data_IF_903728806794
#
_entry.id   IF_903728806794
#
_cell.length_a   1.000
_cell.length_b   1.000
_cell.length_c   1.000
_cell.angle_alpha   90.00
_cell.angle_beta   90.00
_cell.angle_gamma   90.00
#
_symmetry.space_group_name_H-M   'P 1'
#
loop_
_entity.id
_entity.type
_entity.pdbx_description
1 polymer ?
#
# COMPACT_ATOMS: atom_id res chain seq x y z
N UNK A 1 1.23 -12.66 3.38
CA UNK A 1 1.07 -12.23 3.96
C UNK A 1 2.59 -11.79 4.13
N UNK A 2 3.20 -10.42 4.52
CA UNK A 2 4.82 -10.01 4.58
C UNK A 2 4.66 -9.71 6.15
N UNK A 3 4.55 -11.06 6.99
CA UNK A 3 4.96 -11.31 7.90
C UNK A 3 6.65 -11.35 7.38
N UNK A 4 7.31 -9.79 7.89
CA UNK A 4 8.68 -9.47 8.15
C UNK A 4 9.68 -9.72 7.09
N UNK A 5 9.54 -10.66 6.66
CA UNK A 5 10.68 -11.57 5.56
C UNK A 5 10.45 -10.82 3.94
N UNK A 6 11.92 -10.74 3.68
CA UNK A 6 12.12 -10.49 2.00
C UNK A 6 11.69 -11.83 1.33
N UNK A 7 10.51 -12.11 1.25
CA UNK A 7 9.32 -13.24 0.52
C UNK A 7 8.95 -12.74 -1.07
N UNK A 8 9.05 -13.84 -1.92
CA UNK A 8 8.12 -13.60 -3.22
C UNK A 8 6.93 -13.63 -2.79
N UNK A 9 6.26 -12.60 -3.63
CA UNK A 9 4.75 -12.23 -3.56
C UNK A 9 3.84 -13.52 -4.32
N UNK A 10 4.43 -14.16 -5.18
CA UNK A 10 3.73 -15.18 -6.03
C UNK A 10 3.50 -16.40 -5.30
N UNK A 11 4.80 -17.07 -4.75
CA UNK A 11 4.97 -18.36 -3.96
C UNK A 11 5.14 -18.39 -2.73
N UNK A 12 5.02 -16.82 -1.51
CA UNK A 12 5.13 -17.12 -0.32
C UNK A 12 6.43 -17.49 0.37
N UNK A 13 7.03 -18.42 -0.57
CA UNK A 13 8.53 -18.72 0.16
C UNK A 13 9.68 -18.12 0.46
N UNK A 14 10.75 -17.94 1.25
CA UNK A 14 12.05 -16.67 1.44
C UNK A 14 12.58 -17.05 0.25
N UNK A 15 12.67 -15.34 0.08
CA UNK A 15 13.77 -15.35 -1.34
C UNK A 15 15.09 -15.63 -0.84
N UNK A 16 15.63 -16.48 -2.20
CA UNK A 16 16.91 -17.45 -1.46
C UNK A 16 18.15 -16.13 -0.97
N UNK A 17 18.55 -16.31 0.00
CA UNK A 17 19.80 -15.35 0.13
C UNK A 17 20.34 -14.70 -0.72
N UNK A 18 20.89 -15.70 -1.93
CA UNK A 18 21.91 -14.96 -3.15
C UNK A 18 20.77 -13.73 -3.56
N UNK A 19 19.59 -14.09 -3.58
CA UNK A 19 19.09 -13.05 -4.55
C UNK A 19 18.21 -11.49 -3.75
N UNK A 20 18.09 -11.86 -2.16
CA UNK A 20 18.37 -10.53 -1.56
C UNK A 20 19.81 -10.01 -1.13
N UNK A 21 20.69 -10.81 -1.57
CA UNK A 21 22.10 -9.73 -1.87
C UNK A 21 22.03 -9.28 -3.35
N UNK A 22 21.67 -9.25 -4.27
CA UNK A 22 21.70 -9.34 -5.51
C UNK A 22 21.60 -7.43 -5.29
N UNK A 23 20.74 -6.90 -4.63
CA UNK A 23 20.47 -5.33 -4.41
C UNK A 23 22.23 -4.66 -3.58
N UNK A 24 22.46 -5.69 -2.86
CA UNK A 24 23.82 -4.81 -2.56
C UNK A 24 25.26 -4.92 -3.41
N UNK A 25 25.04 -5.70 -4.51
CA UNK A 25 26.47 -5.41 -6.11
C UNK A 25 25.98 -3.86 -6.63
N UNK A 26 24.97 -3.49 -6.37
CA UNK A 26 24.85 -1.59 -6.96
C UNK A 26 25.37 -0.99 -5.93
N UNK A 27 26.43 -0.15 -6.28
CA UNK A 27 26.74 1.00 -5.41
C UNK A 27 27.44 2.04 -6.44
N UNK A 28 27.53 2.59 -5.13
CA UNK A 28 28.10 4.16 -5.68
C UNK A 28 29.36 4.35 -6.49
N UNK A 29 29.80 4.99 -7.70
CA UNK A 29 31.11 5.07 -8.09
C UNK A 29 32.00 6.01 -6.66
N UNK A 30 33.12 5.66 -6.87
CA UNK A 30 33.58 6.39 -6.44
C UNK A 30 33.61 8.05 -6.12
N UNK A 31 33.82 8.53 -5.02
CA UNK A 31 33.31 10.13 -4.80
C UNK A 31 31.98 10.15 -4.48
N UNK A 32 31.21 9.40 -4.68
CA UNK A 32 29.75 9.55 -4.66
C UNK A 32 29.25 8.59 -3.42
N UNK A 33 27.60 8.75 -3.26
CA UNK A 33 27.20 7.68 -2.46
C UNK A 33 25.53 7.81 -2.58
N UNK A 34 24.68 6.87 -2.45
CA UNK A 34 23.36 6.73 -2.65
C UNK A 34 22.61 7.40 -1.74
N UNK A 35 21.53 8.28 -2.08
CA UNK A 35 20.50 8.70 -0.73
C UNK A 35 19.33 7.83 -1.49
N UNK A 36 18.57 6.76 -0.51
CA UNK A 36 17.44 5.99 -0.43
C UNK A 36 16.49 6.44 0.33
N UNK A 37 15.20 6.82 -0.34
CA UNK A 37 14.10 7.54 0.04
C UNK A 37 12.97 6.41 -0.10
N UNK A 38 12.43 6.14 0.99
CA UNK A 38 11.64 5.47 0.47
C UNK A 38 9.82 5.59 1.51
N UNK A 39 8.75 6.22 0.17
CA UNK A 39 7.29 6.24 0.86
C UNK A 39 6.53 5.25 2.40
N UNK A 40 6.67 5.72 2.80
CA UNK A 40 6.30 5.27 4.24
C UNK A 40 5.01 4.52 3.97
N UNK A 41 4.67 3.33 3.22
CA UNK A 41 3.12 2.93 3.78
C UNK A 41 1.73 3.54 2.38
N UNK A 42 2.72 4.18 1.09
CA UNK A 42 1.81 5.17 0.63
C UNK A 42 0.39 5.01 0.57
N UNK A 43 0.16 3.47 -0.33
CA UNK A 43 -0.66 2.79 0.07
C UNK A 43 -2.02 2.90 0.58
N UNK A 44 -1.55 2.64 1.94
CA UNK A 44 -2.01 2.37 2.94
C UNK A 44 -2.61 3.96 3.51
N UNK A 45 -2.05 4.70 2.78
CA UNK A 45 -1.99 5.67 3.42
C UNK A 45 -3.05 6.93 2.27
N UNK A 46 -3.03 6.30 1.26
CA UNK A 46 -3.86 6.72 -0.02
C UNK A 46 -4.99 6.38 0.35
N UNK A 47 -5.09 5.05 0.58
CA UNK A 47 -6.81 3.97 0.54
C UNK A 47 -7.54 5.10 1.50
N UNK A 48 -6.68 5.22 3.29
CA UNK A 48 -7.22 6.15 4.02
C UNK A 48 -7.75 7.55 3.44
N UNK A 49 -7.11 7.74 3.01
CA UNK A 49 -7.10 9.22 2.49
C UNK A 49 -8.44 9.08 1.52
N UNK A 50 -8.77 8.09 0.14
CA UNK A 50 -9.24 8.43 -0.96
C UNK A 50 -10.85 7.70 -0.02
N UNK A 51 -10.98 6.55 0.89
CA UNK A 51 -11.94 6.39 1.86
C UNK A 51 -12.43 7.24 3.08
N UNK A 52 -11.94 8.49 3.17
CA UNK A 52 -12.54 8.89 4.04
C UNK A 52 -12.31 8.81 5.52
N UNK A 53 -11.08 7.93 5.97
CA UNK A 53 -10.81 7.40 6.92
C UNK A 53 -9.70 7.65 8.16
N UNK A 54 -10.73 9.13 8.40
CA UNK A 54 -10.01 9.97 9.63
C UNK A 54 -9.00 9.44 10.75
N UNK A 55 -9.45 8.62 11.26
CA UNK A 55 -9.13 7.50 12.77
C UNK A 55 -7.57 6.80 12.19
N UNK A 56 -7.31 6.59 10.63
CA UNK A 56 -6.35 5.86 10.17
C UNK A 56 -5.73 6.88 9.80
N UNK A 57 -5.68 7.54 9.45
CA UNK A 57 -5.27 9.34 8.87
C UNK A 57 -4.72 9.88 9.81
N UNK A 58 -5.30 9.85 10.90
CA UNK A 58 -4.31 10.52 12.25
C UNK A 58 -3.43 9.60 12.80
N UNK A 59 -3.74 8.22 13.16
CA UNK A 59 -2.54 7.99 13.28
C UNK A 59 -1.33 7.64 12.30
N UNK A 60 -1.66 7.78 10.81
CA UNK A 60 -0.26 7.83 10.03
C UNK A 60 0.37 9.27 10.13
N UNK A 61 -0.60 10.01 10.49
CA UNK A 61 0.10 11.52 10.77
C UNK A 61 0.92 12.00 12.23
N UNK A 62 0.02 11.37 12.91
CA UNK A 62 0.82 11.73 14.50
C UNK A 62 1.53 10.31 14.54
N UNK A 63 2.57 9.78 13.45
CA UNK A 63 3.44 8.75 13.44
C UNK A 63 3.46 7.70 14.47
N UNK A 64 2.10 7.06 14.34
CA UNK A 64 1.45 6.18 15.58
C UNK A 64 1.81 4.37 14.69
N UNK A 65 2.38 3.61 15.45
CA UNK A 65 2.62 2.22 15.10
C UNK A 65 0.79 1.66 14.89
N UNK A 66 0.84 2.09 13.50
CA UNK A 66 -1.03 1.47 13.44
C UNK A 66 -0.88 0.00 13.35
N UNK A 67 -0.02 -0.53 13.25
CA UNK A 67 0.06 -1.90 12.59
C UNK A 67 -0.39 -2.69 14.57
N UNK A 68 0.74 -2.00 15.04
CA UNK A 68 0.65 -2.74 16.58
C UNK A 68 -0.56 -1.87 17.49
N UNK A 69 -1.41 -0.97 16.82
CA UNK A 69 -2.42 -0.08 17.35
C UNK A 69 -3.59 -1.27 17.10
N UNK A 70 -3.96 -1.91 15.52
CA UNK A 70 -4.75 -2.39 14.79
C UNK A 70 -4.58 -4.22 15.62
N UNK A 71 -3.39 -4.93 16.18
CA UNK A 71 -2.97 -5.88 16.45
C UNK A 71 -3.61 -5.42 17.95
N UNK A 72 -3.14 -4.47 18.82
CA UNK A 72 -3.61 -4.37 20.02
C UNK A 72 -5.53 -4.44 20.20
N UNK A 73 -6.22 -3.90 19.63
CA UNK A 73 -7.56 -4.17 19.42
C UNK A 73 -8.06 -5.72 18.71
N UNK A 74 -7.11 -6.24 18.14
CA UNK A 74 -7.33 -7.59 17.60
C UNK A 74 -7.31 -8.84 18.83
N UNK A 75 -6.82 -8.32 19.59
CA UNK A 75 -5.94 -9.29 20.70
C UNK A 75 -6.33 -9.13 21.77
N UNK A 76 -7.03 -7.98 21.82
CA UNK A 76 -7.26 -7.31 23.22
C UNK A 76 -6.04 -7.07 24.25
N UNK A 77 -4.93 -6.85 23.91
CA UNK A 77 -3.91 -6.67 24.59
C UNK A 77 -2.79 -6.09 24.06
N UNK A 78 -1.61 -5.77 24.93
CA UNK A 78 -0.52 -4.42 24.19
C UNK A 78 0.26 -5.48 23.22
N UNK A 79 0.52 -4.58 22.54
CA UNK A 79 1.11 -5.26 21.20
C UNK A 79 1.84 -3.77 21.00
N UNK A 80 3.24 -4.44 20.83
CA UNK A 80 3.81 -2.94 20.32
C UNK A 80 5.36 -3.42 19.19
N UNK A 81 5.91 -2.71 18.67
CA UNK A 81 7.56 -2.70 17.80
C UNK A 81 7.96 -3.37 18.70
N UNK A 82 8.55 -4.19 18.93
CA UNK A 82 9.90 -5.75 19.57
C UNK A 82 11.18 -4.76 18.99
N UNK A 83 11.97 -4.55 19.73
CA UNK A 83 13.52 -4.29 19.09
C UNK A 83 14.44 -5.61 18.72
N UNK A 84 15.45 -5.63 18.59
CA UNK A 84 16.22 -7.00 18.05
C UNK A 84 16.33 -7.96 19.17
N UNK A 85 16.75 -6.88 20.19
CA UNK A 85 17.43 -7.66 21.67
C UNK A 85 15.58 -8.42 22.56
N UNK A 86 14.82 -7.68 22.42
CA UNK A 86 13.27 -7.95 22.45
C UNK A 86 12.98 -9.12 21.96
N UNK A 87 12.92 -9.35 20.61
CA UNK A 87 12.68 -10.65 19.71
C UNK A 87 13.37 -11.85 20.07
N UNK A 88 14.63 -11.63 21.09
CA UNK A 88 14.67 -13.11 21.54
C UNK A 88 14.27 -13.26 22.81
N UNK A 89 13.09 -12.97 23.33
CA UNK A 89 12.55 -13.19 24.12
C UNK A 89 11.54 -14.02 24.16
N UNK A 90 10.74 -14.56 24.59
CA UNK A 90 9.37 -14.80 24.55
C UNK A 90 8.12 -13.72 24.43
N UNK A 91 8.16 -12.67 25.20
CA UNK A 91 7.25 -11.62 25.11
C UNK A 91 7.33 -11.04 23.78
N UNK A 92 8.44 -10.53 23.60
CA UNK A 92 9.06 -9.87 22.16
C UNK A 92 8.86 -10.80 20.81
N UNK A 93 8.41 -12.29 20.76
CA UNK A 93 8.62 -12.94 19.85
C UNK A 93 6.81 -13.42 19.83
N UNK A 94 6.27 -13.08 20.66
CA UNK A 94 4.44 -13.24 20.91
C UNK A 94 4.53 -11.54 19.95
N UNK A 95 4.90 -10.45 20.60
CA UNK A 95 4.45 -9.32 20.15
C UNK A 95 4.93 -8.80 18.64
N UNK A 96 5.70 -9.40 17.85
CA UNK A 96 6.54 -9.18 16.82
C UNK A 96 5.43 -10.54 15.93
N UNK A 97 5.25 -11.60 16.14
CA UNK A 97 3.90 -12.35 15.53
C UNK A 97 2.35 -11.46 15.74
N UNK A 98 1.91 -11.34 16.34
CA UNK A 98 0.79 -10.33 16.68
C UNK A 98 0.61 -8.70 15.76
N UNK A 99 1.78 -8.44 15.83
CA UNK A 99 1.74 -7.28 15.23
C UNK A 99 2.10 -7.26 13.78
N UNK A 100 2.46 -8.43 13.44
CA UNK A 100 3.12 -9.20 12.18
C UNK A 100 1.41 -9.32 11.52
N UNK A 101 0.17 -10.06 12.24
CA UNK A 101 -1.16 -10.23 11.77
C UNK A 101 -1.68 -8.63 11.73
N UNK A 102 -1.34 -7.75 12.58
CA UNK A 102 -1.71 -6.39 12.49
C UNK A 102 -1.69 -5.69 10.96
N UNK A 103 0.14 -5.92 11.04
CA UNK A 103 0.36 -5.04 9.45
C UNK A 103 -0.23 -5.79 8.30
N UNK A 104 -0.02 -7.17 8.00
CA UNK A 104 -0.95 -8.20 6.97
C UNK A 104 -2.45 -7.71 6.99
N UNK A 105 -2.98 -7.19 8.24
CA UNK A 105 -4.14 -6.63 8.37
C UNK A 105 -5.15 -5.38 8.00
N UNK A 106 -3.46 -4.45 8.13
CA UNK A 106 -4.14 -3.28 7.16
C UNK A 106 -3.32 -3.14 6.01
N UNK A 107 -2.34 -4.06 5.62
CA UNK A 107 -2.23 -3.94 4.16
C UNK A 107 -2.80 -5.18 3.12
N UNK A 108 -3.05 -5.74 3.56
CA UNK A 108 -4.11 -6.99 2.73
C UNK A 108 -5.86 -6.54 3.03
N UNK A 109 -6.39 -6.21 3.95
CA UNK A 109 -7.99 -6.36 4.32
C UNK A 109 -8.33 -4.92 3.58
N UNK A 110 -7.26 -3.90 3.29
CA UNK A 110 -7.98 -2.69 2.47
C UNK A 110 -8.24 -3.16 1.19
N UNK A 111 -7.90 -3.78 0.22
CA UNK A 111 -8.53 -4.42 -0.88
C UNK A 111 -9.42 -5.53 -1.01
N UNK A 112 -10.16 -5.93 0.32
CA UNK A 112 -10.86 -6.77 0.46
C UNK A 112 -10.43 -8.03 0.38
N UNK A 113 -9.17 -8.79 1.01
CA UNK A 113 -8.69 -9.86 1.15
C UNK A 113 -10.33 -10.63 2.00
N UNK A 114 -10.13 -11.89 1.90
CA UNK A 114 -11.23 -12.48 2.80
C UNK A 114 -10.46 -13.46 3.33
N UNK A 115 -11.73 -14.23 4.69
CA UNK A 115 -10.73 -14.94 5.70
C UNK A 115 -10.10 -15.89 4.91
N UNK A 116 -10.86 -16.72 4.07
CA UNK A 116 -10.04 -18.24 3.30
C UNK A 116 -9.01 -18.19 2.63
N UNK A 117 -8.55 -16.71 2.08
CA UNK A 117 -7.50 -16.33 1.40
C UNK A 117 -6.42 -15.88 2.60
N UNK A 118 -6.85 -15.26 3.62
CA UNK A 118 -5.55 -15.02 4.81
C UNK A 118 -5.34 -16.17 5.22
N UNK A 119 -6.55 -17.05 5.82
CA UNK A 119 -6.06 -18.17 6.09
C UNK A 119 -4.91 -19.00 5.52
N UNK A 120 -5.63 -19.38 4.45
CA UNK A 120 -4.57 -20.09 3.17
C UNK A 120 -3.29 -19.82 3.36
N UNK A 121 -3.10 -18.19 3.09
CA UNK A 121 -1.31 -17.66 3.50
C UNK A 121 -1.14 -18.10 4.37
N UNK A 122 -1.60 -17.52 5.60
CA UNK A 122 -0.60 -18.19 7.07
C UNK A 122 -0.53 -19.48 6.85
N UNK A 123 -1.69 -20.22 6.55
CA UNK A 123 -0.87 -21.94 6.25
C UNK A 123 0.01 -22.21 4.78
N UNK A 124 0.37 -21.37 4.14
CA UNK A 124 1.49 -21.71 3.45
C UNK A 124 3.00 -20.54 3.74
N UNK A 125 2.95 -19.76 4.70
CA UNK A 125 3.32 -19.66 5.82
C UNK A 125 4.42 -20.60 6.70
N UNK A 126 5.86 -20.66 6.33
CA UNK A 126 6.53 -21.39 7.13
C UNK A 126 6.52 -20.86 8.94
N UNK A 127 6.82 -20.23 8.97
CA UNK A 127 6.87 -19.18 10.56
C UNK A 127 5.32 -19.33 11.46
N UNK A 128 4.53 -19.21 10.38
CA UNK A 128 3.20 -19.08 10.94
C UNK A 128 2.16 -20.53 11.05
N UNK A 129 2.63 -21.36 9.88
CA UNK A 129 2.01 -22.70 9.70
C UNK A 129 2.26 -23.55 11.15
N UNK A 130 3.25 -23.86 12.00
CA UNK A 130 2.94 -24.26 13.42
C UNK A 130 1.80 -24.33 14.27
N UNK A 131 1.96 -22.48 14.22
CA UNK A 131 0.87 -22.03 15.05
C UNK A 131 -1.23 -22.37 14.53
N UNK A 132 -0.61 -22.26 13.29
CA UNK A 132 -1.87 -23.35 12.76
C UNK A 132 -2.39 -24.58 12.81
N UNK A 133 -1.31 -25.49 12.87
CA UNK A 133 -1.21 -26.69 13.01
C UNK A 133 -1.34 -27.50 14.61
N UNK A 134 -1.06 -26.30 15.39
CA UNK A 134 -0.83 -26.60 16.93
C UNK A 134 -2.28 -26.12 17.27
N UNK A 135 -3.35 -25.61 16.36
CA UNK A 135 -4.41 -24.76 16.61
C UNK A 135 -4.66 -23.74 17.62
N UNK A 136 -3.30 -22.53 17.66
CA UNK A 136 -3.20 -21.63 18.51
C UNK A 136 -3.80 -20.47 17.66
N UNK A 137 -3.83 -20.39 16.56
CA UNK A 137 -4.96 -20.09 15.50
C UNK A 137 -5.35 -20.66 14.40
N UNK A 138 -6.75 -20.30 14.05
CA UNK A 138 -7.86 -20.79 13.55
C UNK A 138 -8.25 -19.94 12.73
N UNK A 139 -9.39 -20.68 11.50
CA UNK A 139 -9.87 -20.43 10.72
C UNK A 139 -11.07 -18.72 11.32
N UNK A 140 -11.42 -19.00 12.29
CA UNK A 140 -12.51 -18.58 13.39
C UNK A 140 -12.14 -17.23 13.67
N UNK A 141 -10.37 -17.20 14.18
CA UNK A 141 -9.69 -16.34 14.68
C UNK A 141 -9.28 -15.15 13.04
N UNK A 142 -8.66 -15.82 12.04
CA UNK A 142 -8.61 -14.97 11.17
C UNK A 142 -10.04 -14.75 10.58
N UNK A 143 -11.17 -15.16 10.14
CA UNK A 143 -12.75 -14.19 10.35
C UNK A 143 -12.79 -13.34 11.38
N UNK A 144 -12.60 -13.40 12.45
CA UNK A 144 -12.42 -12.51 13.33
C UNK A 144 -11.60 -11.30 13.10
N UNK A 145 -10.37 -11.48 12.59
CA UNK A 145 -9.46 -10.30 12.18
C UNK A 145 -10.35 -9.30 11.04
N UNK A 146 -10.67 -10.35 9.94
CA UNK A 146 -11.29 -9.68 9.01
C UNK A 146 -12.20 -8.47 9.43
N UNK A 147 -13.24 -9.29 10.10
CA UNK A 147 -14.63 -8.58 11.03
C UNK A 147 -14.07 -7.19 11.67
N UNK A 148 -13.22 -7.60 12.61
CA UNK A 148 -12.29 -6.70 13.17
C UNK A 148 -12.14 -5.72 12.67
N UNK A 149 -11.15 -5.68 11.76
CA UNK A 149 -10.56 -4.65 10.61
C UNK A 149 -11.88 -3.76 9.87
N UNK A 150 -12.81 -4.46 9.29
CA UNK A 150 -13.96 -3.64 8.48
C UNK A 150 -14.78 -3.03 9.07
N UNK A 151 -15.20 -3.27 10.72
CA UNK A 151 -15.60 -2.48 11.44
C UNK A 151 -15.05 -1.54 11.83
N UNK A 152 -13.60 -1.42 12.05
CA UNK A 152 -12.81 -0.32 13.10
C UNK A 152 -12.68 0.60 11.89
N UNK A 153 -12.54 0.47 10.84
CA UNK A 153 -12.08 0.95 9.56
C UNK A 153 -13.25 1.10 8.11
N UNK A 154 -14.51 1.08 8.60
CA UNK A 154 -15.23 0.76 7.65
C UNK A 154 -15.69 1.59 6.91
N UNK A 155 -15.23 3.02 6.96
CA UNK A 155 -15.34 3.81 5.97
C UNK A 155 -14.22 3.60 4.24
N UNK A 156 -13.45 2.49 4.67
CA UNK A 156 -13.01 1.48 3.64
C UNK A 156 -13.88 0.44 3.25
N UNK A 157 -14.38 -0.23 3.68
CA UNK A 157 -15.75 -0.87 2.57
C UNK A 157 -17.03 -0.13 1.98
N UNK A 158 -16.62 0.83 2.90
CA UNK A 158 -18.22 1.95 2.89
C UNK A 158 -17.33 2.58 0.96
N UNK A 159 -15.93 2.90 0.92
CA UNK A 159 -15.52 3.65 -0.15
C UNK A 159 -15.41 2.19 -1.46
N UNK A 160 -15.45 0.80 -0.65
CA UNK A 160 -15.15 0.00 -2.03
C UNK A 160 -16.98 -0.18 -2.68
N UNK A 161 -18.18 -0.09 -1.72
CA UNK A 161 -19.21 0.03 -2.06
C UNK A 161 -19.53 1.00 -3.30
N UNK A 162 -19.40 2.52 -2.85
CA UNK A 162 -19.24 3.48 -3.72
C UNK A 162 -18.62 3.56 -5.17
N UNK A 163 -17.08 2.89 -5.04
CA UNK A 163 -16.44 3.42 -6.10
C UNK A 163 -16.93 2.28 -6.87
N UNK A 164 -17.33 1.03 -6.43
CA UNK A 164 -18.08 -0.31 -7.74
C UNK A 164 -19.15 0.43 -8.29
N UNK A 165 -20.39 1.07 -7.69
CA UNK A 165 -21.40 1.78 -8.23
C UNK A 165 -21.30 2.95 -9.09
N UNK A 166 -20.43 3.99 -8.61
CA UNK A 166 -19.53 4.71 -9.54
C UNK A 166 -18.83 3.92 -10.94
N UNK A 167 -18.47 3.29 -11.03
CA UNK A 167 -18.09 2.10 -12.36
C UNK A 167 -18.96 2.06 -12.78
N UNK A 168 -19.63 0.91 -12.21
CA UNK A 168 -21.00 0.11 -12.55
C UNK A 168 -21.82 1.49 -13.33
N UNK A 169 -22.04 2.47 -13.13
CA UNK A 169 -23.16 3.17 -13.59
C UNK A 169 -22.87 3.32 -15.13
N UNK A 170 -22.10 3.97 -15.43
CA UNK A 170 -21.64 4.70 -16.60
C UNK A 170 -21.38 3.44 -17.33
N UNK A 171 -20.73 1.92 -17.08
CA UNK A 171 -20.42 1.05 -17.90
C UNK A 171 -22.11 0.29 -18.28
N UNK A 172 -22.70 0.53 -17.90
CA UNK A 172 -24.44 -0.11 -17.31
C UNK A 172 -24.84 1.06 -18.68
N UNK A 173 -24.78 2.52 -18.72
CA UNK A 173 -25.29 3.27 -18.98
C UNK A 173 -24.18 4.37 -19.84
N UNK A 174 -24.25 4.36 -21.56
CA UNK A 174 -22.96 4.77 -21.48
C UNK A 174 -23.16 6.50 -21.60
N UNK A 175 -24.27 6.94 -21.75
CA UNK A 175 -24.27 8.49 -22.01
C UNK A 175 -23.92 9.18 -20.47
N UNK A 176 -24.36 8.27 -19.47
CA UNK A 176 -23.98 8.58 -18.06
C UNK A 176 -22.62 8.81 -17.31
N UNK A 177 -22.46 9.77 -16.56
CA UNK A 177 -21.32 9.95 -16.04
C UNK A 177 -21.57 10.14 -14.28
N UNK A 178 -20.33 9.36 -13.61
CA UNK A 178 -20.48 9.67 -11.94
C UNK A 178 -19.15 10.33 -11.67
N UNK A 179 -19.15 11.14 -10.34
CA UNK A 179 -17.47 11.13 -9.40
C UNK A 179 -17.89 10.84 -8.28
N UNK A 180 -16.85 10.79 -7.81
CA UNK A 180 -16.25 10.99 -6.55
C UNK A 180 -15.25 11.82 -5.80
N UNK A 181 -15.86 12.39 -4.98
CA UNK A 181 -14.99 13.41 -4.70
C UNK A 181 -14.17 13.27 -3.29
N UNK A 182 -13.01 13.36 -3.24
CA UNK A 182 -11.93 12.64 -1.99
C UNK A 182 -11.46 14.33 -1.64
N UNK A 183 -11.53 15.11 -1.87
CA UNK A 183 -11.35 16.42 -1.19
C UNK A 183 -11.64 17.72 -2.03
N UNK A 184 -11.27 18.67 -1.32
CA UNK A 184 -11.65 20.37 -2.44
C UNK A 184 -10.90 20.23 -4.17
N UNK A 185 -9.97 19.65 -3.83
CA UNK A 185 -9.15 19.71 -4.41
C UNK A 185 -9.08 18.07 -5.69
N UNK A 186 -9.50 17.37 -5.28
CA UNK A 186 -9.61 16.29 -5.95
C UNK A 186 -10.50 15.15 -5.74
N UNK A 187 -11.21 14.94 -7.41
CA UNK A 187 -12.25 14.10 -7.96
C UNK A 187 -12.13 13.20 -8.33
N UNK A 188 -12.57 11.85 -8.85
CA UNK A 188 -12.38 10.98 -9.04
C UNK A 188 -13.74 10.92 -10.71
N UNK A 189 -13.63 11.04 -11.85
CA UNK A 189 -14.90 11.11 -12.86
C UNK A 189 -14.61 9.36 -13.14
N UNK A 190 -15.88 8.68 -13.92
CA UNK A 190 -15.95 7.69 -14.56
C UNK A 190 -16.79 7.95 -15.66
N UNK A 191 -16.38 7.47 -16.92
CA UNK A 191 -17.34 7.60 -18.13
C UNK A 191 -17.26 6.57 -19.01
N UNK A 192 -17.73 6.44 -19.88
CA UNK A 192 -18.27 5.32 -20.95
C UNK A 192 -17.49 5.67 -22.60
N UNK A 193 -17.04 5.94 -23.45
CA UNK A 193 -17.17 6.13 -24.80
C UNK A 193 -17.26 4.83 -25.88
N UNK A 194 -17.66 4.23 -26.36
CA UNK A 194 -18.02 3.22 -26.91
C UNK A 194 -17.43 1.72 -26.44
N UNK A 195 -17.24 1.40 -26.32
CA UNK A 195 -17.03 -0.24 -25.92
C UNK A 195 -15.92 0.18 -24.68
N UNK A 196 -15.68 1.02 -23.91
CA UNK A 196 -14.40 1.40 -23.07
C UNK A 196 -15.21 2.39 -22.08
N UNK A 197 -14.78 1.78 -21.02
CA UNK A 197 -15.33 2.49 -19.79
C UNK A 197 -13.93 3.17 -19.05
N UNK A 198 -13.73 4.57 -18.80
CA UNK A 198 -12.71 5.05 -17.93
C UNK A 198 -12.81 5.76 -16.59
N UNK A 199 -11.87 5.27 -16.07
CA UNK A 199 -11.50 6.24 -15.15
C UNK A 199 -10.65 7.06 -15.01
N UNK A 200 -10.96 8.72 -14.33
CA UNK A 200 -10.25 9.65 -14.40
C UNK A 200 -9.45 9.95 -12.89
N UNK A 201 -8.42 9.57 -13.03
CA UNK A 201 -8.07 9.93 -11.40
C UNK A 201 -8.00 11.87 -11.42
N UNK A 202 -7.48 12.49 -10.31
CA UNK A 202 -7.29 13.47 -9.75
C UNK A 202 -6.09 14.34 -10.72
N UNK A 203 -4.85 13.03 -10.79
CA UNK A 203 -3.59 13.95 -11.05
C UNK A 203 -4.07 14.01 -13.30
N UNK A 204 -5.41 13.96 -13.39
CA UNK A 204 -5.88 13.67 -15.17
C UNK A 204 -5.43 12.64 -15.61
N UNK A 205 -4.89 11.42 -15.00
CA UNK A 205 -4.61 10.32 -15.68
C UNK A 205 -5.64 9.75 -15.92
N UNK A 206 -5.93 9.19 -16.98
CA UNK A 206 -7.12 7.68 -17.37
C UNK A 206 -6.28 6.84 -17.33
N UNK A 207 -7.15 5.76 -16.64
CA UNK A 207 -7.73 4.43 -16.90
C UNK A 207 -8.72 4.06 -17.46
N UNK A 208 -8.36 2.86 -18.60
CA UNK A 208 -8.86 2.48 -19.65
C UNK A 208 -9.17 1.34 -19.41
N UNK A 209 -10.45 0.77 -19.04
CA UNK A 209 -11.56 -1.06 -19.10
C UNK A 209 -12.02 -1.07 -20.64
N UNK A 210 -11.18 -1.59 -21.34
CA UNK A 210 -11.96 -1.69 -22.50
C UNK A 210 -12.70 -3.05 -22.13
N UNK A 211 -14.14 -3.30 -23.25
CA UNK A 211 -15.16 -3.97 -23.18
C UNK A 211 -15.41 -4.80 -21.60
N UNK A 212 -15.49 -3.97 -20.41
CA UNK A 212 -16.17 -4.03 -19.43
C UNK A 212 -17.39 -3.92 -19.38
N UNK A 213 -18.49 -5.01 -18.83
CA UNK A 213 -19.38 -5.26 -19.38
C UNK A 213 -20.39 -5.95 -17.50
N UNK A 214 -21.50 -5.11 -17.62
CA UNK A 214 -22.22 -5.18 -16.56
C UNK A 214 -23.53 -6.59 -16.90
N UNK A 215 -23.57 -7.33 -16.19
CA UNK A 215 -23.90 -8.27 -16.01
C UNK A 215 -25.86 -7.86 -15.78
N UNK A 216 -26.30 -8.06 -16.63
CA UNK A 216 -28.15 -8.01 -16.15
C UNK A 216 -28.82 -8.67 -14.86
N UNK A 217 -27.99 -10.00 -14.78
CA UNK A 217 -28.89 -10.97 -13.62
C UNK A 217 -28.72 -10.51 -12.28
N UNK A 218 -27.07 -10.22 -11.85
CA UNK A 218 -26.63 -9.99 -10.90
C UNK A 218 -25.87 -8.41 -10.70
N UNK A 219 -25.87 -7.34 -11.83
CA UNK A 219 -25.09 -6.47 -11.90
C UNK A 219 -23.42 -6.49 -11.41
N UNK A 220 -22.92 -7.91 -11.46
CA UNK A 220 -21.63 -7.99 -11.57
C UNK A 220 -20.90 -7.25 -12.45
N UNK A 221 -19.80 -7.04 -12.56
CA UNK A 221 -18.65 -6.11 -13.84
C UNK A 221 -17.69 -7.37 -14.10
N UNK A 222 -17.68 -8.29 -15.26
CA UNK A 222 -16.90 -8.29 -16.00
C UNK A 222 -16.12 -7.65 -16.83
N UNK A 223 -14.91 -8.20 -16.63
CA UNK A 223 -13.61 -7.13 -17.55
C UNK A 223 -12.52 -8.47 -17.86
N UNK A 224 -11.88 -7.91 -18.74
CA UNK A 224 -10.93 -9.04 -19.70
C UNK A 224 -10.03 -10.01 -18.37
N UNK A 225 -9.44 -9.56 -17.69
CA UNK A 225 -8.77 -10.33 -16.50
C UNK A 225 -9.44 -10.66 -15.52
N UNK A 226 -10.74 -10.59 -15.40
CA UNK A 226 -11.95 -11.17 -14.48
C UNK A 226 -13.11 -10.19 -14.20
N UNK A 227 -13.02 -11.16 -12.82
CA UNK A 227 -14.37 -10.20 -11.80
C UNK A 227 -13.86 -8.80 -11.50
N UNK A 228 -14.44 -7.33 -11.49
CA UNK A 228 -14.45 -5.99 -11.54
C UNK A 228 -15.19 -5.85 -9.68
N UNK A 229 -14.73 -5.80 -8.98
CA UNK A 229 -15.10 -5.54 -7.82
C UNK A 229 -14.94 -4.42 -6.81
N UNK A 230 -15.67 -3.35 -5.73
CA UNK A 230 -15.23 -2.38 -5.39
C UNK A 230 -13.70 -2.24 -4.98
N UNK A 231 -13.33 -3.49 -4.06
CA UNK A 231 -11.94 -3.79 -3.63
C UNK A 231 -10.58 -3.86 -5.07
N UNK A 232 -11.45 -4.59 -6.10
CA UNK A 232 -10.17 -4.55 -6.91
C UNK A 232 -10.25 -3.36 -7.76
N UNK A 233 -11.47 -2.66 -7.89
CA UNK A 233 -11.29 -1.60 -8.65
C UNK A 233 -10.97 0.00 -7.57
N UNK A 234 -10.78 -0.54 -6.28
CA UNK A 234 -10.18 0.48 -5.21
C UNK A 234 -8.53 -0.29 -5.66
N UNK A 235 -8.03 -1.30 -5.52
CA UNK A 235 -6.18 -2.03 -5.91
C UNK A 235 -5.99 -0.73 -6.92
N UNK A 236 -6.73 -1.17 -7.92
CA UNK A 236 -5.91 -0.03 -9.35
C UNK A 236 -6.11 1.13 -9.44
N UNK A 237 -7.21 1.87 -8.32
CA UNK A 237 -7.33 3.40 -8.01
C UNK A 237 -6.15 3.68 -7.40
N UNK A 238 -5.64 3.08 -6.21
CA UNK A 238 -5.00 3.39 -5.40
C UNK A 238 -3.05 2.86 -6.14
N UNK A 239 -3.37 2.02 -6.67
CA UNK A 239 -1.80 1.46 -6.98
C UNK A 239 -1.42 2.60 -8.09
N UNK A 240 -2.58 3.02 -9.53
CA UNK A 240 -1.99 4.21 -9.96
C UNK A 240 -2.22 5.81 -9.73
N UNK A 241 -2.58 5.77 -8.55
CA UNK A 241 -2.66 7.46 -7.83
C UNK A 241 -1.05 7.32 -7.24
N UNK A 242 -0.77 6.13 -6.37
CA UNK A 242 0.87 5.88 -6.17
C UNK A 242 1.98 6.19 -7.01
N UNK A 243 1.60 5.71 -8.21
CA UNK A 243 2.19 5.98 -9.63
C UNK A 243 2.21 7.15 -9.80
N UNK A 244 1.20 7.97 -9.81
CA UNK A 244 1.29 9.58 -10.08
C UNK A 244 2.16 10.11 -9.32
N UNK A 245 2.01 9.94 -7.71
CA UNK A 245 2.95 10.58 -6.96
C UNK A 245 4.26 10.52 -7.36
N UNK A 246 4.89 9.35 -7.16
CA UNK A 246 6.30 8.59 -7.87
C UNK A 246 6.37 9.76 -9.31
N UNK A 247 5.83 9.39 -9.58
CA UNK A 247 5.83 10.76 -11.41
C UNK A 247 6.70 12.11 -11.00
N UNK A 248 5.38 12.45 -10.24
CA UNK A 248 5.59 13.81 -9.33
C UNK A 248 6.73 14.04 -8.56
N UNK A 249 7.22 12.98 -7.89
CA UNK A 249 8.43 13.52 -7.49
C UNK A 249 9.66 12.90 -8.26
N UNK A 250 9.77 12.46 -8.99
CA UNK A 250 10.96 12.13 -9.89
C UNK A 250 11.14 13.38 -10.41
N UNK A 251 10.25 14.18 -11.24
CA UNK A 251 10.16 14.96 -11.74
C UNK A 251 11.03 16.38 -10.97
N UNK A 252 10.09 16.44 -9.29
CA UNK A 252 10.54 17.48 -8.91
C UNK A 252 12.57 17.33 -8.53
N UNK A 253 12.86 15.78 -8.00
CA UNK A 253 14.06 15.94 -8.14
C UNK A 253 14.92 16.13 -9.37
N UNK A 254 14.30 15.87 -10.20
CA UNK A 254 15.03 16.87 -11.36
C UNK A 254 15.19 18.00 -11.56
N UNK A 255 14.42 18.59 -11.47
CA UNK A 255 14.26 20.13 -11.17
C UNK A 255 15.41 20.55 -9.94
N UNK A 256 15.43 19.49 -8.93
CA UNK A 256 16.50 19.73 -7.78
C UNK A 256 17.86 19.68 -8.26
N UNK A 257 18.07 19.26 -8.97
CA UNK A 257 19.55 18.62 -9.57
C UNK A 257 20.10 17.25 -8.74
N UNK A 258 18.68 16.74 -8.03
CA UNK A 258 19.16 15.22 -7.86
C UNK A 258 19.16 14.21 -8.75
N UNK A 259 19.97 13.99 -8.79
CA UNK A 259 20.18 12.75 -9.95
C UNK A 259 19.36 11.61 -9.89
N UNK A 260 18.48 11.39 -10.00
CA UNK A 260 17.82 9.64 -9.73
C UNK A 260 18.49 8.43 -10.57
N UNK A 261 18.74 7.58 -10.08
CA UNK A 261 19.46 6.38 -10.60
C UNK A 261 18.70 5.15 -11.03
N UNK A 262 17.59 5.20 -9.66
CA UNK A 262 17.03 4.04 -9.68
C UNK A 262 15.97 4.11 -8.84
N UNK A 263 14.62 3.93 -9.58
CA UNK A 263 13.16 3.53 -8.10
C UNK A 263 12.94 2.33 -8.52
N UNK A 264 12.22 1.92 -7.38
CA UNK A 264 11.77 0.53 -6.79
C UNK A 264 10.22 0.72 -5.96
N UNK A 265 9.30 0.24 -6.96
CA UNK A 265 8.04 1.05 -6.30
C UNK A 265 7.80 2.64 -5.59
N UNK A 266 7.69 2.46 -4.42
CA UNK A 266 7.26 3.59 -4.05
C UNK A 266 8.77 4.11 -3.52
N UNK A 267 10.48 3.34 -3.43
CA UNK A 267 11.28 3.81 -3.37
C UNK A 267 12.19 4.60 -4.19
N UNK A 268 12.85 5.77 -3.89
CA UNK A 268 14.08 6.65 -4.94
C UNK A 268 15.42 6.32 -4.58
N UNK A 269 16.09 6.36 -5.31
CA UNK A 269 17.29 5.91 -5.14
C UNK A 269 18.18 7.22 -5.96
N UNK A 270 18.74 8.74 -5.38
CA UNK A 270 19.75 9.37 -5.87
C UNK A 270 21.08 8.86 -6.05
N UNK A 271 22.16 9.37 -6.57
CA UNK A 271 23.36 9.24 -6.01
C UNK A 271 24.33 10.74 -6.39
N UNK A 272 24.80 10.78 -5.41
CA UNK A 272 24.93 11.89 -5.36
C UNK A 272 26.65 12.24 -4.77
N UNK A 273 27.47 13.49 -5.14
CA UNK A 273 28.46 13.82 -4.29
C UNK A 273 28.56 13.42 -2.58
N UNK A 274 29.62 12.92 -2.25
CA UNK A 274 29.40 12.53 -0.53
C UNK A 274 29.52 13.86 -0.29
N UNK A 275 30.07 15.05 -0.43
CA UNK A 275 30.05 16.51 -0.19
C UNK A 275 28.52 16.99 0.26
N UNK A 276 27.60 16.71 -0.79
CA UNK A 276 26.42 16.80 -0.80
C UNK A 276 25.37 16.10 -0.21
N UNK A 277 25.60 14.88 0.03
CA UNK A 277 24.73 13.65 0.06
C UNK A 277 23.34 14.23 1.51
N UNK A 278 24.23 14.69 2.43
CA UNK A 278 23.03 15.32 3.47
C UNK A 278 22.13 15.87 3.36
N UNK A 279 22.62 17.31 2.39
CA UNK A 279 21.83 18.45 1.86
C UNK A 279 20.49 17.84 1.12
N UNK A 280 21.10 17.31 -0.21
CA UNK A 280 20.61 15.92 -1.45
C UNK A 280 19.44 15.48 -0.67
N UNK A 281 19.90 14.56 0.25
CA UNK A 281 18.98 13.26 0.88
C UNK A 281 18.12 14.27 1.94
N UNK A 282 18.34 15.73 2.67
CA UNK A 282 16.85 16.42 2.96
C UNK A 282 16.37 17.37 1.71
N UNK A 283 16.71 17.36 0.86
CA UNK A 283 15.90 18.36 -0.47
C UNK A 283 15.05 17.14 -1.05
N UNK A 284 15.61 15.54 -1.19
CA UNK A 284 15.01 14.22 -1.43
C UNK A 284 13.54 14.23 -0.42
N UNK A 285 13.89 14.40 0.52
CA UNK A 285 12.44 13.68 1.82
C UNK A 285 11.48 14.96 1.70
N UNK A 286 12.27 16.34 1.90
CA UNK A 286 11.23 17.46 1.71
C UNK A 286 10.29 17.51 -0.05
N UNK A 287 10.88 17.00 -0.83
CA UNK A 287 9.94 16.55 -1.83
C UNK A 287 8.91 15.23 -1.67
N UNK A 288 9.48 14.29 -0.87
CA UNK A 288 8.69 13.41 -1.41
C UNK A 288 7.63 13.41 -0.21
N UNK A 289 8.02 14.32 0.94
CA UNK A 289 6.84 14.80 1.66
C UNK A 289 5.41 15.53 1.30
N UNK A 290 6.28 16.34 -0.11
CA UNK A 290 5.33 17.20 -0.75
C UNK A 290 4.72 15.84 -2.16
N UNK A 291 2.98 17.10 -1.96
CA UNK A 291 2.53 16.46 -3.14
C UNK A 291 1.88 17.58 -4.25
N UNK A 292 1.54 16.78 -6.01
CA UNK A 292 0.48 17.71 -6.51
C UNK A 292 -0.55 18.86 -5.80
N UNK A 293 -0.88 19.59 -6.13
CA UNK A 293 -2.33 20.32 -5.62
C UNK A 293 -3.36 19.05 -4.99
N UNK A 294 -3.20 18.40 -6.27
CA UNK A 294 -4.86 17.52 -5.90
C UNK A 294 -4.08 16.53 -4.63
N UNK A 295 -2.97 16.43 -4.05
CA UNK A 295 -2.99 15.25 -2.98
C UNK A 295 -2.81 16.47 -2.22
N UNK A 296 -3.68 17.49 -1.57
CA UNK A 296 -3.57 18.37 -0.49
C UNK A 296 -4.06 17.97 0.35
N UNK A 297 -3.61 17.73 1.60
CA UNK A 297 -4.01 16.79 3.20
C UNK A 297 -3.99 15.47 3.28
N UNK A 298 -3.42 14.78 1.88
CA UNK A 298 -2.51 13.68 1.99
C UNK A 298 -1.84 13.42 2.70
N UNK A 299 -1.45 12.70 4.54
CA UNK A 299 -0.30 12.63 5.36
C UNK A 299 0.11 11.73 4.44
N UNK A 300 1.46 12.15 4.11
CA UNK A 300 2.62 11.78 3.58
C UNK A 300 4.00 11.18 4.59
N UNK A 301 4.70 10.36 4.23
CA UNK A 301 5.37 10.16 5.47
C UNK A 301 6.49 9.45 4.20
N UNK A 302 7.68 9.27 5.25
CA UNK A 302 9.61 9.02 4.52
C UNK A 302 9.91 7.60 5.49
N UNK A 303 11.02 7.20 4.98
CA UNK A 303 11.98 6.49 5.33
C UNK A 303 13.35 7.14 5.06
N UNK A 304 14.31 7.52 5.12
CA UNK A 304 15.84 7.97 4.39
C UNK A 304 16.61 7.61 5.06
N UNK A 305 17.54 7.49 4.70
CA UNK A 305 19.13 6.55 4.07
C UNK A 305 19.77 7.54 3.74
N UNK A 306 21.16 7.29 3.82
CA UNK A 306 22.61 7.47 3.09
C UNK A 306 23.41 6.09 3.25
N UNK A 307 23.86 5.43 2.35
CA UNK A 307 24.10 4.26 1.94
C UNK A 307 25.10 4.27 0.91
N UNK A 308 26.78 3.51 1.12
CA UNK A 308 27.46 3.12 -0.19
C UNK A 308 27.11 1.81 -1.29
N UNK A 309 25.71 1.56 -0.62
CA UNK A 309 25.38 0.21 -1.23
C UNK A 309 23.57 0.72 -1.39
N UNK A 310 22.81 -0.07 -2.37
CA UNK A 310 21.77 -0.09 -2.82
C UNK A 310 21.27 -1.11 -1.41
N UNK A 311 20.07 -0.73 -0.45
CA UNK A 311 20.12 -1.85 0.49
C UNK A 311 18.93 -1.49 1.25
N UNK A 312 17.31 -2.59 1.48
CA UNK A 312 16.54 -2.12 2.48
C UNK A 312 17.07 -1.49 3.52
#
# INVERSE_FOLDING_TARGET
LNLGGKRDRATGKLIHPAIAAVRGTLMAPDGYTLIIVDSAQIEARELAWVAHQDDLLKGFADGEDIYSMFATDLFQAKVWKPTEEEKKTPEGQTADIRRGFGKDGILGCGFGMGANTFFDRCRQNDNLRPLFDSGEYDWDFINRLIKVYRSKYAGIPGFWTEIEKCFRWPTKYPNEKTTYEISSTARLSFYRKGSTTYMKLPSGRIMNYRHATVSPKDNSIKYLHGHLWGGSITENLIQAMCRCLLGYWLLKCEDAGIRIVLHSYDELVGCVPKETAERDLQTMSDIMLQGPAWAEGLPLGIDAKISERFCK
#
